data_IF_115137012798
#
_entry.id   IF_115137012798
#
_cell.length_a   1.000
_cell.length_b   1.000
_cell.length_c   1.000
_cell.angle_alpha   90.00
_cell.angle_beta   90.00
_cell.angle_gamma   90.00
#
_symmetry.space_group_name_H-M   'P 1'
#
loop_
_entity.id
_entity.type
_entity.pdbx_description
1 polymer ?
#
# COMPACT_ATOMS: atom_id res chain seq x y z
N UNK A 1 -14.89 40.99 8.66
CA UNK A 1 -15.61 40.31 7.40
C UNK A 1 -15.02 38.85 7.53
N UNK A 2 -16.05 38.45 7.77
CA UNK A 2 -15.81 36.47 8.24
C UNK A 2 -15.39 35.86 6.79
N UNK A 3 -14.33 35.33 6.50
CA UNK A 3 -13.75 35.03 5.44
C UNK A 3 -14.61 33.75 5.58
N UNK A 4 -15.15 33.48 3.86
CA UNK A 4 -16.26 32.42 3.45
C UNK A 4 -14.89 31.52 3.39
N UNK A 5 -15.49 30.25 4.46
CA UNK A 5 -14.01 28.84 4.21
C UNK A 5 -14.94 28.12 2.68
N UNK A 6 -14.17 28.32 1.79
CA UNK A 6 -14.39 27.87 0.47
C UNK A 6 -14.99 26.09 0.95
N UNK A 7 -16.46 25.80 0.74
CA UNK A 7 -16.81 24.74 0.59
C UNK A 7 -16.07 23.83 -0.48
N UNK A 8 -15.12 22.89 0.03
CA UNK A 8 -14.73 22.15 -1.33
C UNK A 8 -15.87 21.61 -1.73
N UNK A 9 -16.16 21.14 -3.07
CA UNK A 9 -17.45 20.61 -3.96
C UNK A 9 -17.16 19.05 -3.52
N UNK A 10 -18.32 18.91 -2.95
CA UNK A 10 -18.63 17.39 -2.03
C UNK A 10 -18.27 16.39 -3.12
N UNK A 11 -17.56 14.84 -3.11
CA UNK A 11 -16.44 14.68 -4.00
C UNK A 11 -17.81 13.77 -4.29
N UNK A 12 -18.07 13.16 -5.47
CA UNK A 12 -18.99 12.49 -5.82
C UNK A 12 -18.55 10.88 -5.29
N UNK A 13 -18.45 9.87 -4.92
CA UNK A 13 -18.45 8.83 -4.04
C UNK A 13 -18.76 7.33 -4.32
N UNK A 14 -18.27 5.99 -5.38
CA UNK A 14 -18.64 5.06 -5.08
C UNK A 14 -18.57 4.47 -4.12
N UNK A 15 -19.27 3.46 -3.95
CA UNK A 15 -18.94 2.01 -2.73
C UNK A 15 -19.63 1.16 -3.59
N UNK A 16 -18.90 0.32 -3.49
CA UNK A 16 -18.98 -1.06 -3.95
C UNK A 16 -19.85 -1.77 -2.80
N UNK A 17 -20.72 -2.43 -3.59
CA UNK A 17 -21.66 -3.31 -2.75
C UNK A 17 -21.17 -4.44 -1.54
N UNK A 18 -21.54 -4.51 -0.78
CA UNK A 18 -21.00 -5.46 0.17
C UNK A 18 -21.37 -7.07 -0.09
N UNK A 19 -22.38 -7.68 -0.77
CA UNK A 19 -22.37 -8.48 -1.38
C UNK A 19 -21.32 -9.08 -2.20
N UNK A 20 -20.59 -8.13 -3.28
CA UNK A 20 -19.23 -8.54 -3.52
C UNK A 20 -18.36 -9.39 -2.79
N UNK A 21 -18.48 -9.03 -1.45
CA UNK A 21 -17.23 -9.33 -0.85
C UNK A 21 -18.04 -10.41 -0.14
N UNK A 22 -18.84 -11.28 -0.13
CA UNK A 22 -19.50 -12.28 0.51
C UNK A 22 -18.42 -13.69 -0.30
N UNK A 23 -17.61 -14.21 0.99
CA UNK A 23 -17.68 -16.11 0.49
C UNK A 23 -16.23 -15.82 -0.22
N UNK A 24 -15.46 -14.62 0.00
CA UNK A 24 -14.14 -14.48 -0.56
C UNK A 24 -12.83 -16.08 0.02
N UNK A 25 -12.48 -16.44 -0.48
CA UNK A 25 -11.48 -17.44 -0.72
C UNK A 25 -10.42 -16.83 0.55
N UNK A 26 -9.84 -17.29 1.79
CA UNK A 26 -9.36 -17.06 2.57
C UNK A 26 -9.36 -15.71 3.53
N UNK A 27 -10.59 -15.09 3.39
CA UNK A 27 -10.72 -14.25 3.45
C UNK A 27 -12.10 -13.60 4.70
N UNK A 28 -11.92 -14.15 6.21
CA UNK A 28 -12.88 -14.53 7.08
C UNK A 28 -12.87 -12.70 8.05
N UNK A 29 -12.09 -11.80 7.28
CA UNK A 29 -12.08 -10.51 8.87
C UNK A 29 -12.89 -9.67 8.29
N UNK A 30 -14.01 -9.11 9.29
CA UNK A 30 -15.04 -8.13 9.15
C UNK A 30 -14.19 -6.72 9.04
N UNK A 31 -15.15 -5.88 8.25
CA UNK A 31 -14.32 -4.88 7.74
C UNK A 31 -14.64 -3.81 9.39
N UNK A 32 -13.74 -3.15 9.62
CA UNK A 32 -13.45 -1.80 10.35
C UNK A 32 -13.63 -0.24 9.37
N UNK A 33 -14.77 0.23 10.00
CA UNK A 33 -14.39 1.84 8.76
C UNK A 33 -14.21 3.57 9.37
N UNK A 34 -13.55 4.11 9.07
CA UNK A 34 -13.79 5.70 9.20
C UNK A 34 -14.31 6.24 8.29
N UNK A 35 -14.48 7.46 8.88
CA UNK A 35 -14.85 9.00 7.71
C UNK A 35 -13.87 9.81 7.88
N UNK A 36 -13.47 10.14 6.77
CA UNK A 36 -12.55 11.16 6.74
C UNK A 36 -12.42 11.90 5.27
N UNK A 37 -12.92 13.38 5.64
CA UNK A 37 -13.42 14.39 4.63
C UNK A 37 -14.33 13.92 3.95
N UNK A 38 -15.66 13.68 4.77
CA UNK A 38 -16.26 12.14 3.66
C UNK A 38 -16.23 11.05 2.69
N UNK A 39 -15.13 10.64 2.86
CA UNK A 39 -15.09 9.97 2.66
C UNK A 39 -14.90 8.64 3.39
N UNK A 40 -15.68 7.35 3.41
CA UNK A 40 -15.29 6.13 4.29
C UNK A 40 -13.98 5.18 3.32
N UNK A 41 -13.15 5.29 4.69
CA UNK A 41 -12.11 4.42 3.65
C UNK A 41 -12.04 3.08 5.19
N UNK A 42 -11.84 1.85 4.37
CA UNK A 42 -11.67 0.68 5.42
C UNK A 42 -10.83 0.13 5.68
N UNK A 43 -10.84 -0.59 7.00
CA UNK A 43 -9.42 -1.08 7.46
C UNK A 43 -10.39 -2.49 8.42
N UNK A 44 -8.92 -3.22 8.40
CA UNK A 44 -8.79 -4.51 9.11
C UNK A 44 -7.72 -4.98 10.27
N UNK A 45 -8.85 -5.03 11.86
CA UNK A 45 -8.16 -4.70 12.53
C UNK A 45 -8.12 -6.40 13.75
N UNK A 46 -6.93 -6.94 13.33
CA UNK A 46 -7.45 -8.69 14.05
C UNK A 46 -6.24 -9.09 15.09
N UNK A 47 -6.49 -10.06 15.40
CA UNK A 47 -5.35 -10.71 16.27
C UNK A 47 -5.13 -9.68 17.83
N UNK A 48 -4.23 -9.90 18.32
CA UNK A 48 -4.08 -9.80 19.86
C UNK A 48 -4.33 -8.23 19.78
N UNK A 49 -5.50 -7.55 20.18
CA UNK A 49 -6.05 -5.71 20.64
C UNK A 49 -4.40 -5.14 21.47
N UNK A 50 -4.09 -5.97 22.56
CA UNK A 50 -3.08 -5.60 23.42
C UNK A 50 -1.48 -5.92 22.59
N UNK A 51 -1.36 -6.25 21.53
CA UNK A 51 -0.08 -5.96 21.11
C UNK A 51 -0.15 -4.93 20.18
N UNK A 52 1.68 -4.54 19.89
CA UNK A 52 1.38 -3.50 18.99
C UNK A 52 1.50 -3.58 17.35
N UNK A 53 1.04 -2.66 16.79
CA UNK A 53 0.71 -3.12 15.26
C UNK A 53 1.41 -3.20 14.48
N UNK A 54 1.11 -4.55 13.25
CA UNK A 54 1.90 -4.81 12.20
C UNK A 54 0.66 -4.19 11.69
N UNK A 55 1.49 -3.11 10.83
CA UNK A 55 0.08 -2.34 9.66
C UNK A 55 0.89 -2.73 8.64
N UNK A 56 -0.25 -3.08 7.78
CA UNK A 56 -0.27 -4.08 6.38
C UNK A 56 -1.04 -2.93 5.02
N UNK A 57 -0.20 -2.36 4.54
CA UNK A 57 0.12 -1.57 3.42
C UNK A 57 0.05 -2.12 1.59
N UNK A 58 -1.23 -2.01 1.37
CA UNK A 58 -1.14 -2.74 -0.23
C UNK A 58 -0.96 -1.74 -1.23
N UNK A 59 -0.52 -2.28 -2.21
CA UNK A 59 -0.05 -1.65 -3.66
C UNK A 59 -1.57 -1.56 -4.85
N UNK A 60 -1.26 -0.91 -5.73
CA UNK A 60 -2.12 -0.40 -6.69
C UNK A 60 -1.92 -1.54 -7.60
N UNK A 61 -3.35 -2.36 -8.45
CA UNK A 61 -4.30 -1.82 -8.31
C UNK A 61 -5.24 -3.35 -6.90
N UNK A 62 -4.58 -3.42 -6.08
CA UNK A 62 -4.85 -4.64 -5.57
C UNK A 62 -5.72 -3.92 -3.69
N UNK A 63 -5.57 -4.80 -2.83
CA UNK A 63 -6.42 -4.52 -1.76
C UNK A 63 -5.87 -5.23 -0.64
N UNK A 64 -6.66 -5.31 0.64
CA UNK A 64 -6.06 -5.96 1.77
C UNK A 64 -6.54 -7.32 1.64
N UNK A 65 -7.14 -7.58 0.84
CA UNK A 65 -6.95 -9.28 0.52
C UNK A 65 -5.40 -9.54 -0.29
N UNK A 66 -4.98 -9.35 -0.90
CA UNK A 66 -3.11 -9.19 -1.01
C UNK A 66 -2.48 -9.82 -0.14
N UNK A 67 -3.17 -10.21 1.64
CA UNK A 67 -2.60 -10.14 2.82
C UNK A 67 -2.76 -11.64 3.11
N UNK A 68 -4.31 -12.25 2.53
CA UNK A 68 -4.74 -12.99 3.40
C UNK A 68 -3.81 -14.04 3.64
N UNK A 69 -2.49 -14.90 3.11
CA UNK A 69 -1.91 -15.66 3.30
C UNK A 69 -0.34 -15.34 4.28
N UNK A 70 -0.72 -13.87 4.56
CA UNK A 70 0.62 -13.33 5.62
C UNK A 70 -0.32 -13.33 6.81
N UNK A 71 -1.57 -12.32 7.53
CA UNK A 71 -2.23 -12.19 8.27
C UNK A 71 -2.75 -13.52 9.03
N UNK A 72 -2.95 -14.76 8.88
CA UNK A 72 -3.08 -15.68 9.77
C UNK A 72 -1.95 -16.43 10.25
N UNK A 73 -0.36 -16.37 9.68
CA UNK A 73 0.39 -16.55 10.61
C UNK A 73 0.71 -15.39 11.86
N UNK A 74 0.59 -14.34 11.09
CA UNK A 74 1.01 -13.60 12.12
C UNK A 74 -0.32 -13.24 13.39
N UNK A 75 -1.39 -13.60 13.20
CA UNK A 75 -2.27 -13.90 14.47
C UNK A 75 -1.67 -14.53 15.35
N UNK A 76 -1.53 -16.33 14.56
CA UNK A 76 -0.70 -17.01 15.40
C UNK A 76 0.46 -17.12 16.46
N UNK A 77 1.10 -16.44 15.77
CA UNK A 77 2.86 -15.78 16.45
C UNK A 77 1.80 -14.40 17.53
N UNK A 78 0.17 -14.03 17.85
CA UNK A 78 0.26 -13.34 19.12
C UNK A 78 -0.03 -11.97 18.26
N UNK A 79 0.06 -11.32 16.92
CA UNK A 79 0.41 -10.18 16.79
C UNK A 79 -0.97 -9.64 16.49
N UNK A 80 -1.33 -8.39 16.51
CA UNK A 80 -2.44 -7.53 16.15
C UNK A 80 -1.93 -6.75 14.89
N UNK A 81 -3.01 -7.47 13.82
CA UNK A 81 -2.72 -6.69 12.38
C UNK A 81 -3.47 -5.67 12.03
N UNK A 82 -3.27 -4.96 11.50
CA UNK A 82 -4.02 -3.78 10.95
C UNK A 82 -3.70 -3.90 9.25
N UNK A 83 -4.96 -3.78 8.56
CA UNK A 83 -4.85 -3.50 6.85
C UNK A 83 -5.41 -2.75 6.84
N UNK A 84 -5.36 -1.78 5.83
CA UNK A 84 -5.96 -0.54 5.33
C UNK A 84 -5.97 -0.57 3.79
N UNK A 85 -7.69 -0.64 3.29
CA UNK A 85 -7.97 -0.88 2.15
C UNK A 85 -7.64 0.67 1.92
N UNK A 86 -6.81 1.36 0.72
CA UNK A 86 -6.65 2.63 0.41
C UNK A 86 -8.05 3.18 -0.30
N UNK A 87 -8.14 4.60 -0.51
CA UNK A 87 -9.28 4.95 -1.35
C UNK A 87 -9.00 4.45 -2.39
N UNK A 88 -10.06 4.24 -3.38
CA UNK A 88 -10.49 4.19 -4.55
C UNK A 88 -10.07 2.47 -4.35
N UNK A 89 -9.62 1.85 -3.69
CA UNK A 89 -9.54 0.13 -3.39
C UNK A 89 -10.45 -0.56 -2.43
N UNK A 90 -10.43 -1.75 -2.90
CA UNK A 90 -11.34 -2.97 -1.35
C UNK A 90 -12.47 -2.04 -1.11
N UNK A 91 -12.89 -2.15 0.06
CA UNK A 91 -14.34 -1.62 0.87
C UNK A 91 -13.99 -0.26 0.80
N UNK A 92 -12.72 0.32 0.68
CA UNK A 92 -13.09 1.99 0.69
C UNK A 92 -13.87 2.51 -0.23
N UNK A 93 -14.34 3.91 -0.26
CA UNK A 93 -15.26 4.63 -1.05
C UNK A 93 -13.63 5.42 -2.18
N UNK A 94 -14.90 5.22 -3.40
CA UNK A 94 -13.95 5.78 -4.81
C UNK A 94 -14.46 6.66 -5.37
N UNK A 95 -13.49 7.77 -5.16
CA UNK A 95 -14.21 8.97 -6.09
C UNK A 95 -14.44 8.91 -7.48
N UNK A 96 -15.18 9.11 -8.17
CA UNK A 96 -15.67 9.09 -9.38
C UNK A 96 -14.46 9.89 -10.00
N UNK A 97 -14.32 10.80 -9.71
CA UNK A 97 -13.64 11.69 -10.44
C UNK A 97 -11.76 11.60 -10.50
N UNK A 98 -11.28 11.27 -11.49
CA UNK A 98 -9.84 11.10 -11.30
C UNK A 98 -8.63 12.00 -10.62
N UNK A 99 -9.58 13.18 -10.67
CA UNK A 99 -8.75 14.85 -10.39
C UNK A 99 -8.67 14.49 -8.41
N UNK A 100 -9.96 13.68 -7.53
CA UNK A 100 -9.90 13.55 -6.60
C UNK A 100 -8.95 12.87 -5.73
N UNK A 101 -8.37 12.49 -7.04
CA UNK A 101 -6.67 11.41 -6.37
C UNK A 101 -5.49 12.07 -6.35
N UNK A 102 -4.90 12.80 -5.19
CA UNK A 102 -3.50 13.46 -5.42
C UNK A 102 -2.57 12.56 -4.81
N UNK A 103 -1.89 12.34 -5.11
CA UNK A 103 -0.68 12.09 -3.84
C UNK A 103 -1.00 12.66 -2.52
N UNK A 104 -0.97 13.48 -2.06
CA UNK A 104 -1.26 14.09 -1.47
C UNK A 104 -2.25 14.43 -0.11
N UNK A 105 -3.32 13.88 -1.21
CA UNK A 105 -4.41 13.73 -0.33
C UNK A 105 -4.95 12.15 0.41
N UNK A 106 -3.59 11.30 -0.78
CA UNK A 106 -3.47 9.94 0.06
C UNK A 106 -3.09 9.38 1.20
N UNK A 107 -1.50 10.34 0.99
CA UNK A 107 -0.91 10.68 2.30
C UNK A 107 -1.82 10.90 3.43
N UNK A 108 -2.57 12.29 3.06
CA UNK A 108 -3.60 12.65 4.42
C UNK A 108 -4.62 11.54 5.06
N UNK A 109 -5.21 10.86 4.01
CA UNK A 109 -6.20 9.83 4.22
C UNK A 109 -5.34 8.60 5.39
N UNK A 110 -4.15 8.14 4.50
CA UNK A 110 -3.55 7.20 5.58
C UNK A 110 -3.35 7.89 6.75
N UNK A 111 -2.58 8.93 6.92
CA UNK A 111 -2.60 9.68 8.55
C UNK A 111 -3.59 10.00 9.46
N UNK A 112 -4.86 9.97 8.38
CA UNK A 112 -6.07 10.29 9.57
C UNK A 112 -6.24 9.22 9.70
N UNK A 113 -6.26 7.86 9.36
CA UNK A 113 -6.46 6.41 9.65
C UNK A 113 -5.45 6.27 11.01
N UNK A 114 -4.35 6.00 10.69
CA UNK A 114 -3.47 5.41 11.45
C UNK A 114 -3.40 6.44 12.34
N UNK A 115 -2.93 7.46 12.20
CA UNK A 115 -2.25 8.69 13.71
C UNK A 115 -3.38 9.34 14.19
N UNK A 116 -4.67 10.09 13.38
CA UNK A 116 -5.11 10.71 14.26
C UNK A 116 -6.60 9.67 14.64
N UNK A 117 -7.21 8.66 14.01
CA UNK A 117 -8.40 7.91 13.92
C UNK A 117 -8.20 6.63 15.44
N UNK A 118 -6.46 5.85 14.34
CA UNK A 118 -6.29 4.65 15.21
C UNK A 118 -5.52 5.33 16.45
N UNK A 119 -4.24 6.42 16.13
CA UNK A 119 -3.34 6.49 17.10
C UNK A 119 -2.51 5.48 17.53
N UNK A 120 -2.04 4.66 16.13
CA UNK A 120 -1.11 4.12 16.55
C UNK A 120 0.49 4.52 16.93
N UNK A 121 0.76 3.63 17.46
CA UNK A 121 1.98 3.73 17.90
C UNK A 121 3.43 2.30 18.21
N UNK A 122 4.04 2.35 17.80
CA UNK A 122 4.86 1.68 18.08
C UNK A 122 4.73 0.48 17.12
N UNK A 123 4.69 0.84 15.78
CA UNK A 123 4.50 0.38 14.32
C UNK A 123 5.36 -0.34 14.28
N UNK A 124 4.99 -1.60 13.65
CA UNK A 124 5.96 -2.40 12.82
C UNK A 124 4.53 -2.27 11.05
N UNK A 125 5.61 -1.49 10.33
CA UNK A 125 5.33 -1.47 8.88
C UNK A 125 5.51 -2.74 7.94
N UNK A 126 4.67 -3.11 7.42
CA UNK A 126 5.29 -3.74 5.87
C UNK A 126 4.27 -3.06 4.71
N UNK A 127 5.24 -2.68 4.04
CA UNK A 127 4.59 -2.05 2.69
C UNK A 127 4.91 -2.60 1.25
N UNK A 128 4.20 -2.43 0.79
CA UNK A 128 4.92 -3.00 -0.66
C UNK A 128 3.82 -2.12 -1.58
N UNK A 129 4.33 -1.83 -3.05
CA UNK A 129 4.50 -0.95 -4.20
C UNK A 129 3.49 0.69 -3.73
N UNK A 130 2.69 0.97 -3.94
CA UNK A 130 2.10 2.20 -3.27
C UNK A 130 1.87 2.24 -1.88
N UNK A 131 1.77 1.40 -1.67
CA UNK A 131 1.51 1.24 0.23
C UNK A 131 3.55 1.97 0.85
N UNK A 132 4.28 1.46 -0.10
CA UNK A 132 5.34 1.95 0.05
C UNK A 132 5.52 3.60 -0.05
N UNK A 133 5.20 3.97 -1.10
CA UNK A 133 5.56 5.37 -1.25
C UNK A 133 4.35 6.10 -0.42
N UNK A 134 3.43 5.86 -0.01
CA UNK A 134 2.57 6.30 1.06
C UNK A 134 3.21 6.35 2.70
N UNK A 135 3.27 5.02 2.77
CA UNK A 135 3.76 4.69 4.34
C UNK A 135 5.14 5.40 4.20
N UNK A 136 6.30 5.37 3.34
CA UNK A 136 7.32 6.01 3.75
C UNK A 136 7.61 7.23 4.29
N UNK A 137 6.14 7.83 3.21
CA UNK A 137 6.16 9.53 3.03
C UNK A 137 5.29 9.46 5.04
N UNK A 138 4.79 8.61 5.21
CA UNK A 138 4.14 8.75 7.16
C UNK A 138 5.32 8.46 7.67
N UNK A 139 5.97 7.55 7.92
CA UNK A 139 7.25 7.36 8.38
C UNK A 139 8.25 8.70 8.50
N UNK A 140 8.61 9.12 7.35
CA UNK A 140 9.30 10.75 7.11
C UNK A 140 8.28 11.81 7.74
N UNK A 141 7.10 11.89 8.31
CA UNK A 141 6.42 12.62 8.88
C UNK A 141 6.21 12.16 10.36
N UNK A 142 5.93 11.05 10.55
CA UNK A 142 5.84 10.47 12.09
C UNK A 142 6.83 9.61 12.21
N UNK A 143 8.40 10.06 12.41
CA UNK A 143 9.36 8.51 12.59
C UNK A 143 9.29 8.11 13.83
N UNK A 144 8.95 8.78 14.91
CA UNK A 144 8.83 8.41 16.25
C UNK A 144 7.61 7.12 16.71
N UNK A 145 6.65 7.12 15.67
CA UNK A 145 5.38 6.27 15.59
C UNK A 145 5.86 4.76 15.31
N UNK A 146 6.73 4.65 14.42
CA UNK A 146 7.15 3.36 13.50
C UNK A 146 8.23 3.24 14.90
N UNK A 147 8.39 1.66 14.84
CA UNK A 147 9.35 1.11 15.83
C UNK A 147 10.35 -0.05 14.34
N UNK A 148 9.71 -0.56 13.56
CA UNK A 148 10.28 -0.90 12.20
C UNK A 148 9.46 -0.97 10.91
N UNK A 149 10.35 -0.69 9.87
CA UNK A 149 9.82 -0.85 8.76
C UNK A 149 10.49 -1.81 7.85
N UNK A 150 9.45 -3.02 6.99
CA UNK A 150 9.58 -3.34 6.18
C UNK A 150 8.88 -3.05 4.73
N UNK A 151 9.79 -2.60 3.84
CA UNK A 151 9.67 -1.81 2.34
C UNK A 151 9.80 -2.87 1.58
N UNK A 152 9.02 -3.83 0.45
CA UNK A 152 8.69 -4.73 -0.52
C UNK A 152 8.54 -4.53 -1.94
N UNK A 153 9.39 -4.81 -3.17
CA UNK A 153 8.93 -4.26 -4.20
C UNK A 153 8.37 -2.67 -4.20
N UNK A 154 8.80 -1.66 -3.46
CA UNK A 154 8.52 -0.18 -3.41
C UNK A 154 9.69 0.71 -3.22
N UNK A 155 9.78 1.93 -3.19
CA UNK A 155 10.59 3.25 -3.24
C UNK A 155 9.79 4.22 -3.25
N UNK A 156 10.71 5.49 -2.86
CA UNK A 156 10.43 6.59 -2.88
C UNK A 156 10.27 7.80 -4.15
N UNK A 157 9.56 7.89 -4.90
CA UNK A 157 10.15 8.31 -6.15
C UNK A 157 9.99 10.33 -6.20
N UNK A 158 11.30 10.66 -6.96
CA UNK A 158 11.41 11.88 -6.46
C UNK A 158 11.32 12.69 -7.94
N UNK A 159 10.85 12.31 -9.09
CA UNK A 159 11.53 12.79 -10.62
C UNK A 159 12.46 12.89 -11.24
N UNK A 160 13.60 12.64 -10.37
CA UNK A 160 14.84 13.53 -10.69
C UNK A 160 15.62 11.70 -11.29
N UNK A 161 14.72 10.87 -11.83
CA UNK A 161 15.64 9.48 -12.52
C UNK A 161 14.28 9.17 -13.00
N UNK A 162 14.27 8.32 -14.32
CA UNK A 162 13.24 7.41 -14.90
C UNK A 162 13.00 6.40 -14.13
N UNK A 163 11.73 5.90 -14.37
CA UNK A 163 10.75 4.90 -13.39
C UNK A 163 11.38 3.55 -13.92
N UNK A 164 11.80 3.28 -15.26
CA UNK A 164 12.73 2.45 -16.12
C UNK A 164 11.35 2.19 -16.76
N UNK A 165 11.60 1.21 -18.04
CA UNK A 165 10.66 0.95 -19.72
C UNK A 165 9.24 0.10 -18.52
N UNK A 166 9.36 -0.85 -18.06
CA UNK A 166 8.55 -1.29 -17.54
C UNK A 166 7.86 -0.77 -16.40
N UNK A 167 7.79 0.24 -15.87
CA UNK A 167 7.09 1.14 -15.36
C UNK A 167 6.37 2.39 -16.25
N UNK A 168 6.89 2.37 -17.26
CA UNK A 168 6.33 3.43 -18.07
C UNK A 168 5.38 2.55 -19.29
N UNK A 169 5.72 1.65 -19.33
CA UNK A 169 4.90 0.32 -20.09
C UNK A 169 3.46 -0.10 -19.53
N UNK A 170 3.66 0.13 -18.17
CA UNK A 170 2.30 -0.31 -17.24
C UNK A 170 1.40 1.01 -17.08
N UNK A 171 2.21 2.19 -17.01
CA UNK A 171 1.53 4.00 -16.70
C UNK A 171 0.48 3.79 -18.13
N UNK A 172 1.18 3.44 -19.28
CA UNK A 172 0.72 3.83 -20.41
C UNK A 172 -0.45 2.64 -20.78
N UNK A 173 -0.19 1.75 -20.63
CA UNK A 173 -1.35 0.43 -20.56
C UNK A 173 -2.45 1.01 -19.57
N UNK A 174 -2.76 1.20 -17.97
CA UNK A 174 -3.58 2.01 -17.49
C UNK A 174 -4.05 2.81 -17.84
N UNK A 175 -3.68 3.68 -18.92
CA UNK A 175 -4.31 4.95 -19.62
C UNK A 175 -5.26 4.42 -20.57
N UNK A 176 -4.87 3.52 -21.35
CA UNK A 176 -5.40 3.42 -22.87
C UNK A 176 -6.14 1.99 -23.00
N UNK A 177 -5.45 1.13 -21.65
CA UNK A 177 -6.48 -0.05 -21.69
C UNK A 177 -8.01 -0.16 -21.80
N UNK A 178 -8.87 -0.44 -22.87
CA UNK A 178 -10.78 0.00 -22.55
C UNK A 178 -11.28 -1.17 -21.73
N UNK A 179 -10.87 -1.85 -20.81
CA UNK A 179 -10.89 -2.45 -19.54
C UNK A 179 -9.98 -2.52 -18.51
N UNK A 180 -9.78 -2.47 -17.78
CA UNK A 180 -8.63 -3.19 -16.50
C UNK A 180 -9.41 -4.00 -15.73
N UNK A 181 -8.57 -5.12 -16.27
CA UNK A 181 -9.04 -7.10 -15.79
C UNK A 181 -8.26 -6.77 -14.71
N UNK A 182 -8.53 -6.29 -12.98
CA UNK A 182 -7.88 -6.22 -12.34
C UNK A 182 -6.99 -7.37 -11.79
N UNK A 183 -7.79 -8.64 -11.65
CA UNK A 183 -7.38 -9.84 -11.22
C UNK A 183 -6.29 -10.48 -12.16
N UNK A 184 -6.80 -10.13 -13.49
CA UNK A 184 -5.35 -10.56 -14.53
C UNK A 184 -4.38 -9.60 -14.06
N UNK A 185 -3.95 -8.81 -14.07
CA UNK A 185 -3.30 -7.77 -14.43
C UNK A 185 -2.72 -8.28 -12.74
N UNK A 186 -3.43 -8.84 -11.58
CA UNK A 186 -2.41 -9.47 -10.31
C UNK A 186 -1.71 -10.54 -10.76
N UNK A 187 -2.41 -11.54 -11.60
CA UNK A 187 -1.78 -12.87 -12.09
C UNK A 187 -0.85 -12.83 -12.59
N UNK A 188 -0.62 -11.81 -13.74
CA UNK A 188 -0.17 -11.91 -14.77
C UNK A 188 1.30 -11.53 -14.26
N UNK A 189 1.40 -10.11 -12.81
CA UNK A 189 2.67 -10.04 -12.32
C UNK A 189 2.85 -10.79 -11.35
N UNK A 190 2.34 -11.33 -11.14
CA UNK A 190 2.82 -12.98 -9.92
C UNK A 190 3.53 -13.99 -10.65
N UNK A 191 4.59 -14.77 -10.16
CA UNK A 191 5.01 -16.12 -10.82
C UNK A 191 4.03 -17.10 -10.64
N UNK A 192 3.02 -17.81 -9.85
CA UNK A 192 2.26 -18.39 -9.42
C UNK A 192 0.63 -17.63 -10.38
N UNK A 193 0.21 -18.90 -10.88
CA UNK A 193 -1.13 -18.94 -11.45
C UNK A 193 -1.76 -19.31 -10.86
N UNK A 194 -2.34 -17.64 -10.55
CA UNK A 194 -3.33 -17.83 -9.78
C UNK A 194 -5.21 -18.47 -9.97
N UNK A 195 -5.58 -19.13 -9.21
CA UNK A 195 -6.86 -19.89 -9.34
C UNK A 195 -8.31 -18.76 -9.52
N UNK A 196 -9.06 -19.02 -10.40
CA UNK A 196 -10.61 -18.00 -10.99
C UNK A 196 -10.72 -17.59 -9.39
N UNK A 197 -11.17 -18.08 -8.91
CA UNK A 197 -12.09 -17.59 -7.65
C UNK A 197 -10.72 -16.93 -6.51
N UNK A 198 -9.44 -16.74 -6.83
CA UNK A 198 -8.53 -15.77 -6.43
C UNK A 198 -8.62 -14.19 -6.95
N UNK A 199 -8.50 -14.78 -8.86
CA UNK A 199 -8.62 -13.64 -9.42
C UNK A 199 -9.98 -12.75 -10.01
N UNK A 200 -11.08 -13.61 -9.32
CA UNK A 200 -11.98 -13.22 -9.24
C UNK A 200 -12.47 -12.27 -7.93
N UNK A 201 -11.68 -12.62 -6.70
CA UNK A 201 -11.44 -11.69 -5.62
C UNK A 201 -10.76 -10.38 -5.56
N UNK A 202 -10.02 -9.99 -6.49
CA UNK A 202 -9.21 -8.76 -6.68
C UNK A 202 -10.13 -8.28 -7.80
N UNK A 203 -10.87 -8.67 -8.44
CA UNK A 203 -11.78 -7.83 -9.17
C UNK A 203 -13.31 -7.24 -8.47
N UNK A 204 -13.23 -8.27 -7.25
CA UNK A 204 -14.61 -7.79 -6.62
C UNK A 204 -14.89 -6.48 -5.95
N UNK A 205 -13.76 -5.48 -5.42
CA UNK A 205 -14.23 -3.87 -5.44
C UNK A 205 -15.02 -3.30 -6.83
N UNK A 206 -14.45 -3.63 -7.95
CA UNK A 206 -14.68 -3.05 -8.97
C UNK A 206 -15.96 -3.75 -10.00
N UNK A 207 -17.11 -3.41 -9.85
CA UNK A 207 -18.44 -4.09 -10.37
C UNK A 207 -17.88 -3.54 -11.74
N UNK A 208 -17.48 -2.50 -12.49
CA UNK A 208 -17.28 -1.76 -13.39
C UNK A 208 -16.35 -0.77 -13.44
N UNK A 209 -16.38 -0.16 -14.83
CA UNK A 209 -15.26 1.18 -15.22
C UNK A 209 -15.06 2.21 -14.11
N UNK A 210 -16.67 1.92 -13.92
CA UNK A 210 -16.51 3.67 -12.78
C UNK A 210 -15.80 3.36 -11.63
N UNK A 211 -15.69 2.27 -10.72
CA UNK A 211 -15.02 2.15 -10.14
C UNK A 211 -13.15 2.09 -9.86
N UNK A 212 -12.90 2.03 -11.58
CA UNK A 212 -11.61 1.77 -11.26
C UNK A 212 -10.91 3.49 -12.02
N UNK A 213 -11.50 4.35 -11.26
CA UNK A 213 -11.06 5.90 -11.68
C UNK A 213 -9.54 6.10 -10.88
N UNK A 214 -9.44 4.92 -9.62
CA UNK A 214 -8.22 5.47 -8.42
C UNK A 214 -7.11 4.55 -9.20
N UNK A 215 -7.45 3.16 -9.88
CA UNK A 215 -6.68 2.55 -10.51
C UNK A 215 -5.72 3.37 -11.94
N UNK A 216 -6.91 3.36 -12.41
CA UNK A 216 -6.08 4.80 -13.19
C UNK A 216 -5.61 5.57 -13.17
N UNK A 217 -5.85 6.44 -12.13
CA UNK A 217 -4.99 7.32 -12.01
C UNK A 217 -3.37 7.16 -11.25
N UNK A 218 -3.04 6.28 -10.05
CA UNK A 218 -2.74 6.08 -9.61
C UNK A 218 -1.09 5.90 -10.15
N UNK A 219 -1.04 5.24 -10.98
CA UNK A 219 0.31 5.06 -12.28
C UNK A 219 0.89 6.74 -12.54
N UNK A 220 -0.26 7.32 -12.76
CA UNK A 220 -0.21 8.84 -13.17
C UNK A 220 0.74 9.68 -12.11
N UNK A 221 0.14 9.48 -10.84
CA UNK A 221 0.25 10.10 -9.79
C UNK A 221 1.87 9.77 -9.48
N UNK A 222 2.55 8.74 -9.50
CA UNK A 222 4.18 8.81 -9.53
C UNK A 222 4.88 9.89 -10.24
N UNK A 223 5.66 10.52 -9.63
CA UNK A 223 6.79 11.29 -10.16
C UNK A 223 7.72 11.20 -10.97
N UNK A 224 7.61 11.32 -12.17
CA UNK A 224 8.65 10.95 -13.12
C UNK A 224 9.35 12.35 -13.88
N UNK A 225 9.41 13.15 -13.34
CA UNK A 225 9.82 14.61 -13.48
C UNK A 225 9.82 15.10 -12.40
N UNK A 226 10.90 16.35 -12.40
CA UNK A 226 11.18 16.71 -10.89
C UNK A 226 9.76 18.13 -10.87
N UNK A 227 9.04 18.31 -12.11
CA UNK A 227 8.10 19.33 -12.04
C UNK A 227 6.34 18.76 -11.18
N UNK A 228 6.50 17.29 -11.38
CA UNK A 228 5.45 16.76 -10.57
C UNK A 228 5.34 17.18 -9.08
N UNK A 229 3.84 17.14 -8.92
CA UNK A 229 3.62 17.72 -7.62
C UNK A 229 3.95 17.04 -6.09
N UNK A 230 4.51 15.48 -6.54
CA UNK A 230 4.63 14.81 -5.46
C UNK A 230 5.96 14.77 -5.34
N UNK A 231 7.59 15.46 -6.16
CA UNK A 231 8.34 15.35 -6.11
C UNK A 231 9.15 15.77 -5.04
N UNK A 232 8.95 17.05 -5.08
CA UNK A 232 9.50 18.10 -4.08
C UNK A 232 8.91 17.56 -2.28
N UNK A 233 7.55 17.32 -2.18
CA UNK A 233 7.56 16.83 -0.96
C UNK A 233 8.17 14.98 -0.56
N UNK A 234 8.36 14.42 -1.61
CA UNK A 234 8.99 12.91 -1.36
C UNK A 234 10.61 13.04 -1.25
N UNK A 235 11.32 14.22 -2.10
CA UNK A 235 12.66 14.60 -1.66
C UNK A 235 12.70 15.44 -0.10
N UNK A 236 11.69 15.89 0.31
CA UNK A 236 11.59 16.79 1.90
C UNK A 236 11.87 15.01 2.49
N UNK A 237 10.82 14.47 2.24
CA UNK A 237 10.72 12.85 2.45
C UNK A 237 11.93 12.28 3.20
N UNK A 238 12.83 11.98 2.15
CA UNK A 238 14.23 11.13 1.43
C UNK A 238 15.17 12.52 2.98
N UNK A 239 14.58 13.79 3.40
CA UNK A 239 16.01 14.25 4.20
C UNK A 239 15.83 13.52 5.51
N UNK A 240 14.22 13.24 5.89
CA UNK A 240 13.78 12.68 7.26
C UNK A 240 14.35 10.88 7.01
N UNK A 241 14.29 10.20 6.18
CA UNK A 241 14.17 9.06 6.26
C UNK A 241 15.58 8.89 6.07
N UNK A 242 16.56 9.84 5.41
CA UNK A 242 17.84 9.76 5.85
C UNK A 242 18.70 9.90 7.08
N UNK A 243 17.60 10.03 8.43
CA UNK A 243 17.89 10.23 9.95
C UNK A 243 17.53 8.86 10.08
N UNK A 244 16.42 8.33 10.03
CA UNK A 244 15.71 6.98 10.36
C UNK A 244 16.82 5.69 11.20
N UNK A 245 17.15 6.20 11.97
CA UNK A 245 17.99 4.79 12.35
C UNK A 245 17.42 3.56 13.37
N UNK A 246 16.22 3.55 13.20
CA UNK A 246 15.16 2.22 13.70
C UNK A 246 15.38 1.22 12.54
N UNK A 247 15.30 0.04 12.84
CA UNK A 247 15.22 -1.54 12.35
C UNK A 247 14.13 -1.01 10.98
N UNK A 248 15.29 -1.17 10.07
CA UNK A 248 14.66 -0.93 8.25
C UNK A 248 15.24 -1.73 7.37
N UNK A 249 13.69 -3.06 7.46
CA UNK A 249 14.59 -4.76 6.55
C UNK A 249 13.64 -4.03 4.88
N UNK A 250 14.51 -4.70 4.04
CA UNK A 250 14.30 -4.64 2.77
C UNK A 250 13.63 -6.44 2.37
N UNK A 251 12.72 -6.53 1.65
CA UNK A 251 12.10 -7.99 1.32
C UNK A 251 11.57 -7.80 -0.40
N UNK A 252 12.66 -8.40 -0.87
CA UNK A 252 12.54 -7.95 -2.56
C UNK A 252 12.10 -9.27 -3.31
N UNK A 253 11.38 -9.17 -4.09
CA UNK A 253 11.21 -10.12 -5.26
C UNK A 253 12.87 -10.61 -6.48
N UNK A 254 12.60 -12.18 -6.55
CA UNK A 254 14.04 -11.69 -8.14
C UNK A 254 13.50 -11.76 -8.77
N UNK A 255 12.08 -11.26 -9.39
CA UNK A 255 11.61 -11.35 -10.57
C UNK A 255 10.69 -10.47 -11.20
N UNK A 256 10.19 -9.22 -10.26
CA UNK A 256 9.96 -7.89 -10.34
C UNK A 256 10.74 -7.07 -11.10
N UNK A 257 10.66 -6.66 -12.24
CA UNK A 257 10.91 -5.93 -13.20
C UNK A 257 10.48 -4.07 -12.95
N UNK A 258 9.51 -4.01 -12.23
CA UNK A 258 9.39 -2.58 -12.17
C UNK A 258 10.27 -1.87 -10.67
N UNK A 259 10.33 -3.03 -9.90
CA UNK A 259 11.42 -2.17 -8.84
C UNK A 259 12.82 -3.03 -8.79
N UNK A 260 12.78 -3.59 -9.65
CA UNK A 260 14.25 -4.51 -9.19
C UNK A 260 15.84 -3.25 -8.80
N UNK A 261 16.64 -3.57 -8.05
CA UNK A 261 17.64 -2.60 -7.50
C UNK A 261 16.86 -1.69 -6.58
N UNK A 262 15.64 -1.12 -6.22
CA UNK A 262 15.41 -0.30 -5.72
C UNK A 262 15.77 -0.59 -4.14
N UNK A 263 15.30 -1.65 -3.60
CA UNK A 263 16.29 -2.34 -2.58
C UNK A 263 17.56 -1.95 -2.36
N UNK A 264 18.65 -1.98 -3.12
CA UNK A 264 19.79 -1.50 -3.02
C UNK A 264 20.04 -0.03 -2.37
N UNK A 265 19.34 0.91 -2.96
CA UNK A 265 19.25 2.06 -2.96
C UNK A 265 18.70 2.75 -1.68
N UNK A 266 17.16 2.03 -1.50
CA UNK A 266 16.85 2.36 0.28
C UNK A 266 17.85 1.42 1.09
N UNK A 267 18.72 0.91 0.65
CA UNK A 267 19.27 0.35 2.13
C UNK A 267 20.45 1.41 1.81
N UNK A 268 20.56 1.76 1.01
CA UNK A 268 21.85 3.02 0.79
C UNK A 268 21.69 4.05 1.48
N UNK A 269 20.73 4.22 1.41
CA UNK A 269 20.21 5.80 1.81
C UNK A 269 19.39 6.05 3.16
N UNK A 270 19.19 4.57 3.82
CA UNK A 270 18.34 4.90 5.41
C UNK A 270 19.15 3.99 6.17
N UNK A 271 19.94 4.84 7.19
CA UNK A 271 20.55 3.73 8.02
C UNK A 271 20.63 2.81 9.32
N UNK A 272 18.91 3.09 9.24
CA UNK A 272 18.33 1.78 10.02
C UNK A 272 18.49 0.33 9.24
N UNK A 273 18.43 0.37 7.99
CA UNK A 273 18.94 -0.76 7.11
C UNK A 273 20.00 -1.68 7.50
N UNK A 274 21.32 -0.63 8.22
CA UNK A 274 22.04 -1.13 8.27
C UNK A 274 22.07 -2.51 8.97
N UNK A 275 22.88 -3.71 8.57
CA UNK A 275 23.02 -4.91 9.53
C UNK A 275 22.07 -5.56 9.53
N UNK A 276 20.50 -5.18 9.34
CA UNK A 276 19.56 -5.88 9.29
C UNK A 276 19.41 -7.23 7.89
N UNK A 277 18.82 -8.39 8.51
CA UNK A 277 18.79 -9.75 7.34
C UNK A 277 17.81 -9.75 6.35
N UNK A 278 18.22 -8.38 5.53
CA UNK A 278 17.78 -8.75 4.03
C UNK A 278 17.40 -9.57 3.13
N UNK A 279 16.37 -9.78 1.94
CA UNK A 279 15.98 -11.02 2.07
C UNK A 279 15.10 -10.87 0.66
N UNK A 280 15.83 -11.44 -0.63
CA UNK A 280 15.34 -12.05 -1.31
C UNK A 280 14.10 -13.09 -1.52
N UNK A 281 13.04 -13.03 -2.08
CA UNK A 281 12.04 -13.95 -2.22
C UNK A 281 11.89 -14.19 -3.51
N UNK A 282 11.38 -15.38 -4.04
CA UNK A 282 10.99 -16.21 -5.29
C UNK A 282 9.65 -15.54 -5.53
N UNK A 283 9.77 -14.36 -6.34
CA UNK A 283 7.98 -14.27 -7.05
C UNK A 283 8.51 -13.01 -7.90
N UNK A 284 6.99 -12.20 -8.22
CA UNK A 284 6.91 -11.36 -8.96
C UNK A 284 6.42 -9.95 -8.49
N UNK A 285 5.55 -9.27 -9.08
CA UNK A 285 5.54 -7.93 -8.85
C UNK A 285 4.66 -8.13 -7.04
N UNK A 286 3.87 -8.83 -7.39
CA UNK A 286 2.87 -9.14 -6.05
C UNK A 286 3.42 -10.46 -5.11
N UNK A 287 4.50 -10.21 -4.30
CA UNK A 287 5.59 -11.29 -4.07
C UNK A 287 4.68 -11.84 -3.05
N UNK A 288 3.37 -11.32 -1.86
CA UNK A 288 2.38 -11.74 -1.47
C UNK A 288 1.82 -12.98 -1.73
N UNK A 289 1.16 -13.13 -3.39
CA UNK A 289 0.88 -14.32 -3.77
C UNK A 289 1.72 -15.16 -4.23
N UNK A 290 3.30 -14.82 -3.94
CA UNK A 290 4.26 -16.09 -4.37
C UNK A 290 4.70 -16.86 -3.32
N UNK A 291 4.83 -15.99 -2.55
CA UNK A 291 5.88 -15.86 -1.26
C UNK A 291 5.16 -15.62 0.34
N UNK A 292 3.74 -15.47 0.13
CA UNK A 292 2.99 -14.76 1.50
C UNK A 292 3.90 -15.65 3.09
N UNK A 293 3.54 -16.61 2.96
CA UNK A 293 3.84 -17.90 4.00
C UNK A 293 5.43 -17.11 4.57
N UNK A 294 6.28 -17.30 2.99
CA UNK A 294 7.84 -16.86 3.66
C UNK A 294 7.79 -15.37 4.23
N UNK A 295 6.90 -14.38 3.42
CA UNK A 295 6.44 -13.33 3.86
C UNK A 295 6.57 -13.04 5.63
N UNK A 296 5.29 -13.96 6.05
CA UNK A 296 4.74 -13.94 7.18
C UNK A 296 6.03 -14.14 8.21
N UNK A 297 6.60 -15.31 8.15
CA UNK A 297 7.86 -15.77 8.62
C UNK A 297 8.86 -14.77 8.91
N UNK A 298 9.64 -14.33 7.88
CA UNK A 298 10.20 -12.83 7.94
C UNK A 298 9.67 -11.77 8.72
N UNK A 299 8.08 -11.45 8.54
CA UNK A 299 7.96 -10.62 9.79
C UNK A 299 7.66 -11.32 10.98
N UNK A 300 7.61 -11.85 11.36
CA UNK A 300 7.60 -12.90 12.96
C UNK A 300 9.09 -12.50 13.59
N UNK A 301 10.01 -13.14 12.63
CA UNK A 301 11.60 -13.39 13.08
C UNK A 301 11.75 -12.41 12.97
N UNK A 302 11.31 -10.73 12.51
CA UNK A 302 11.46 -9.45 12.43
C UNK A 302 10.81 -8.93 13.61
N UNK A 303 10.24 -9.01 13.94
CA UNK A 303 9.33 -8.24 15.38
C UNK A 303 9.83 -9.26 16.53
N UNK A 304 10.46 -8.42 17.35
CA UNK A 304 11.27 -9.09 18.49
C UNK A 304 10.06 -9.89 19.59
N UNK A 305 10.01 -11.01 19.95
CA UNK A 305 9.38 -11.74 20.90
C UNK A 305 8.89 -10.94 21.97
N UNK A 306 7.16 -10.99 22.59
CA UNK A 306 7.31 -9.91 23.28
C UNK A 306 7.38 -10.35 24.95
#
# INVERSE_FOLDING_TARGET
LVGRTRQDPCMDLLRTPEDRFLGLPDWPYPPSYVTVDGVRIAYYDTGNPEASAVLLLHGEPTWSYLYRRVIPPLITAGHRVIAIDLVGFGRSDKPTSRGDYTYQRHVEWLQSVVVDHLDLTDITMFCHDWGGLLGLRLVANYPERFARVIAANTFLPTGDRSPGGDFLSWREFSQTAPDLQIGNIVNSASLTDLPPEIIAAYDAPFPDERFKAGARQFPVLVPITPDDPASRPNTEAWTSLARYDKPFLTVFSDSDPVTAGQDELLRKLIPGSADQPHRTVRGGHFLQEDAGPDIASILIDFIPSA
#
